data_IF_312400788041
#
_entry.id   IF_312400788041
#
_cell.length_a   1.000
_cell.length_b   1.000
_cell.length_c   1.000
_cell.angle_alpha   90.00
_cell.angle_beta   90.00
_cell.angle_gamma   90.00
#
_symmetry.space_group_name_H-M   'P 1'
#
loop_
_entity.id
_entity.type
_entity.pdbx_description
1 polymer ?
#
# COMPACT_ATOMS: atom_id res chain seq x y z
N UNK A 1 -4.58 -20.24 12.04
CA UNK A 1 -4.14 -19.75 10.73
C UNK A 1 -3.42 -18.90 10.89
N UNK A 2 -2.36 -18.66 10.22
CA UNK A 2 -1.04 -17.36 10.23
C UNK A 2 -1.69 -16.18 9.99
N UNK A 3 -1.23 -14.99 10.59
CA UNK A 3 -1.54 -14.00 10.16
C UNK A 3 -1.09 -13.73 8.80
N UNK A 4 -1.75 -13.03 7.44
CA UNK A 4 -1.26 -12.73 6.18
C UNK A 4 -1.85 -11.27 5.79
N UNK A 5 -1.13 -10.62 4.75
CA UNK A 5 -1.92 -9.61 4.36
C UNK A 5 -1.04 -9.49 3.30
N UNK A 6 -1.71 -8.10 2.49
CA UNK A 6 -1.41 -7.66 1.36
C UNK A 6 -0.68 -6.18 1.62
N UNK A 7 0.47 -5.78 0.69
CA UNK A 7 0.28 -3.98 0.11
C UNK A 7 0.60 -3.84 -1.13
N UNK A 8 -0.24 -3.10 -2.15
CA UNK A 8 -0.23 -2.80 -3.28
C UNK A 8 0.24 -1.72 -3.48
N UNK A 9 0.80 -0.92 -4.16
CA UNK A 9 1.47 0.47 -4.37
C UNK A 9 1.40 0.60 -6.31
N UNK A 10 0.34 0.69 -6.88
CA UNK A 10 0.33 1.84 -7.98
C UNK A 10 0.84 2.77 -7.96
N UNK A 11 1.69 3.24 -9.25
CA UNK A 11 2.38 4.42 -9.73
C UNK A 11 1.81 4.62 -10.93
N UNK A 12 1.33 5.77 -11.69
CA UNK A 12 1.08 6.15 -13.14
C UNK A 12 1.13 7.40 -13.08
N UNK A 13 2.35 8.49 -12.78
CA UNK A 13 2.85 9.75 -13.17
C UNK A 13 3.74 9.51 -14.29
N UNK A 14 3.17 11.49 -14.72
CA UNK A 14 4.00 11.87 -15.70
C UNK A 14 5.36 12.48 -15.51
N UNK A 15 6.46 12.44 -15.72
CA UNK A 15 7.41 13.18 -15.96
C UNK A 15 7.71 14.05 -16.57
N UNK A 16 8.34 15.40 -16.51
CA UNK A 16 8.52 16.36 -17.72
C UNK A 16 10.18 16.83 -17.39
N UNK A 17 10.97 15.95 -18.58
CA UNK A 17 12.27 16.51 -18.75
C UNK A 17 12.54 17.76 -19.49
N UNK A 18 13.13 18.51 -18.80
CA UNK A 18 13.97 19.65 -19.78
C UNK A 18 12.50 20.94 -19.61
N UNK A 19 11.66 20.44 -18.67
CA UNK A 19 10.61 21.72 -17.89
C UNK A 19 10.80 22.97 -18.55
N UNK A 20 11.92 23.62 -18.44
CA UNK A 20 12.79 25.25 -18.27
C UNK A 20 13.34 25.19 -19.84
N UNK A 21 13.45 24.19 -20.60
CA UNK A 21 14.24 24.21 -22.34
C UNK A 21 12.59 24.37 -23.15
N UNK A 22 13.01 24.58 -24.61
CA UNK A 22 11.98 25.11 -25.79
C UNK A 22 11.51 23.55 -26.01
N UNK A 23 11.86 22.42 -25.53
CA UNK A 23 11.20 21.71 -26.21
C UNK A 23 11.41 19.96 -25.05
N UNK A 24 10.23 20.15 -24.19
CA UNK A 24 9.90 19.48 -22.62
C UNK A 24 9.65 18.02 -23.88
N UNK A 25 10.23 16.79 -23.04
CA UNK A 25 9.88 15.34 -23.16
C UNK A 25 9.18 15.02 -21.71
N UNK A 26 7.72 14.26 -22.25
CA UNK A 26 7.13 13.71 -21.30
C UNK A 26 7.26 12.06 -21.15
N UNK A 27 7.53 11.48 -20.32
CA UNK A 27 7.73 10.51 -20.21
C UNK A 27 7.16 10.11 -18.81
N UNK A 28 6.07 8.57 -19.04
CA UNK A 28 5.24 7.94 -18.13
C UNK A 28 5.57 7.20 -17.07
N UNK A 29 5.95 7.42 -16.00
CA UNK A 29 6.58 6.14 -15.08
C UNK A 29 5.10 5.54 -14.21
N UNK A 30 5.25 3.80 -15.07
CA UNK A 30 3.73 3.34 -14.32
C UNK A 30 4.67 2.08 -13.47
N UNK A 31 3.94 1.57 -12.58
CA UNK A 31 4.46 0.56 -12.40
C UNK A 31 3.81 -0.29 -11.14
N UNK A 32 4.10 -1.18 -10.24
CA UNK A 32 3.18 -1.71 -9.13
C UNK A 32 4.29 -2.46 -8.45
N UNK A 33 4.35 -2.27 -6.85
CA UNK A 33 4.61 -2.85 -5.60
C UNK A 33 3.67 -3.64 -5.26
N UNK A 34 4.24 -4.90 -5.37
CA UNK A 34 2.93 -5.69 -4.80
C UNK A 34 3.89 -6.95 -3.76
N UNK A 35 3.50 -6.63 -2.10
CA UNK A 35 3.47 -7.32 -0.93
C UNK A 35 3.31 -8.16 -0.44
N UNK A 36 3.83 -9.19 0.18
CA UNK A 36 2.69 -10.36 0.66
C UNK A 36 3.36 -10.55 2.66
N UNK A 37 2.56 -10.27 3.04
CA UNK A 37 3.28 -10.18 4.33
C UNK A 37 2.88 -11.51 5.66
N UNK A 38 3.85 -11.95 6.76
CA UNK A 38 3.17 -12.65 7.90
C UNK A 38 3.60 -11.88 8.83
N UNK A 39 2.32 -11.85 9.75
CA UNK A 39 2.23 -10.63 10.79
C UNK A 39 2.28 -9.19 10.65
N UNK A 40 1.85 -8.89 9.62
CA UNK A 40 1.24 -7.57 9.20
C UNK A 40 -0.38 -7.06 9.44
N UNK A 41 -0.86 -6.42 10.55
CA UNK A 41 -2.51 -6.80 11.05
C UNK A 41 -2.17 -5.47 11.51
N UNK A 42 -3.46 -5.08 11.78
CA UNK A 42 -4.38 -4.06 12.80
C UNK A 42 -3.53 -2.38 12.91
N UNK A 43 -2.99 -2.16 14.09
CA UNK A 43 -1.85 -0.95 14.37
C UNK A 43 -0.51 -1.10 13.22
N UNK A 44 -0.24 -2.14 13.13
CA UNK A 44 0.96 -2.18 12.21
C UNK A 44 0.81 -2.11 10.83
N UNK A 45 -0.54 -2.65 10.49
CA UNK A 45 -0.36 -2.26 8.89
C UNK A 45 -1.06 -0.75 8.70
N UNK A 46 -1.67 -0.07 9.65
CA UNK A 46 -1.54 1.50 10.07
C UNK A 46 -0.45 2.03 10.07
N UNK A 47 0.57 1.86 10.75
CA UNK A 47 1.59 2.45 11.21
C UNK A 47 2.39 2.02 9.26
N UNK A 48 2.83 0.79 8.70
CA UNK A 48 3.04 1.02 7.66
C UNK A 48 2.45 1.97 6.40
N UNK A 49 1.00 1.80 6.46
CA UNK A 49 0.48 2.52 5.77
C UNK A 49 0.96 4.25 5.40
N UNK A 50 1.03 4.44 6.98
CA UNK A 50 0.96 6.06 7.32
C UNK A 50 2.41 6.29 7.05
N UNK A 51 3.81 5.41 7.31
CA UNK A 51 5.33 6.31 6.40
C UNK A 51 5.33 5.75 5.20
N UNK A 52 4.39 4.55 4.76
CA UNK A 52 4.68 4.55 2.82
C UNK A 52 4.18 5.52 2.33
N UNK A 53 2.92 6.04 2.63
CA UNK A 53 1.79 7.17 2.14
C UNK A 53 3.25 8.42 2.29
N UNK A 54 3.46 8.61 3.47
CA UNK A 54 4.36 10.19 4.10
C UNK A 54 5.91 9.85 2.56
N UNK A 55 6.59 8.78 2.94
CA UNK A 55 8.01 8.67 1.91
C UNK A 55 7.30 8.63 0.75
N UNK A 56 6.45 8.48 0.08
CA UNK A 56 5.91 8.56 -1.53
C UNK A 56 5.36 10.09 -1.50
N UNK A 57 4.63 10.83 -0.84
CA UNK A 57 4.33 12.52 -0.72
C UNK A 57 5.78 13.20 -0.38
N UNK A 58 6.43 12.74 0.21
CA UNK A 58 7.50 13.54 0.67
C UNK A 58 8.59 13.53 -0.29
N UNK A 59 8.79 12.40 -0.98
CA UNK A 59 10.15 12.42 -1.61
C UNK A 59 9.50 12.03 -2.74
N UNK A 60 8.90 10.78 -3.28
CA UNK A 60 8.46 10.57 -4.46
C UNK A 60 7.43 11.35 -5.11
N UNK A 61 6.80 12.24 -5.03
CA UNK A 61 6.02 12.98 -5.51
C UNK A 61 6.77 14.46 -5.77
N UNK A 62 7.44 14.87 -4.79
CA UNK A 62 8.59 15.87 -4.72
C UNK A 62 9.37 15.50 -5.85
N UNK A 63 10.08 14.76 -5.86
CA UNK A 63 10.96 14.26 -6.92
C UNK A 63 9.92 13.00 -7.64
N UNK A 64 9.40 13.20 -9.00
CA UNK A 64 8.83 12.56 -9.63
C UNK A 64 9.56 11.49 -10.88
N UNK A 65 10.92 11.67 -10.58
CA UNK A 65 12.24 10.46 -11.32
C UNK A 65 12.29 9.66 -10.30
N UNK A 66 12.17 9.68 -9.40
CA UNK A 66 12.38 8.48 -8.13
C UNK A 66 11.60 7.20 -8.68
N UNK A 67 10.80 7.40 -9.13
CA UNK A 67 9.49 6.47 -9.96
C UNK A 67 9.99 6.07 -11.12
N UNK A 68 11.63 6.04 -11.58
CA UNK A 68 11.73 5.71 -12.84
C UNK A 68 13.18 5.26 -11.97
N UNK A 69 13.79 5.59 -10.71
CA UNK A 69 14.82 4.81 -10.48
C UNK A 69 14.45 3.45 -9.26
N UNK A 70 15.40 2.59 -9.94
CA UNK A 70 15.58 1.51 -9.13
C UNK A 70 15.90 0.74 -7.58
N UNK A 71 17.22 1.84 -7.28
CA UNK A 71 17.36 1.71 -5.64
C UNK A 71 16.45 2.79 -5.40
N UNK A 72 15.57 3.76 -5.87
CA UNK A 72 14.28 4.49 -4.65
C UNK A 72 13.30 3.36 -4.90
N UNK A 73 12.92 2.57 -5.97
CA UNK A 73 12.00 1.78 -6.09
C UNK A 73 12.22 0.24 -4.82
N UNK A 74 13.82 -0.19 -5.06
CA UNK A 74 13.97 -1.05 -3.89
C UNK A 74 13.85 -0.01 -2.42
N UNK A 75 14.37 0.72 -2.34
CA UNK A 75 13.83 1.53 -0.53
C UNK A 75 12.73 1.62 -0.22
N UNK A 76 11.74 2.31 -1.26
CA UNK A 76 10.19 1.89 -1.19
C UNK A 76 9.52 0.59 -0.96
N UNK A 77 10.27 -0.52 -1.26
CA UNK A 77 10.15 -2.04 -0.87
C UNK A 77 10.48 -2.31 0.17
N UNK A 78 11.35 -1.90 0.59
CA UNK A 78 11.88 -1.73 2.02
C UNK A 78 11.30 -1.22 3.34
N UNK A 79 11.05 -0.43 2.75
CA UNK A 79 10.06 0.69 3.70
C UNK A 79 8.96 -0.22 3.99
N UNK A 80 8.04 -0.34 3.16
CA UNK A 80 6.72 -1.86 3.47
C UNK A 80 6.92 -2.56 3.77
N UNK A 81 8.52 -3.07 4.38
CA UNK A 81 8.57 -4.01 5.42
C UNK A 81 9.80 -3.50 6.83
N UNK A 82 9.37 -2.40 6.98
CA UNK A 82 9.40 -1.81 8.12
C UNK A 82 8.59 -2.02 9.05
N UNK A 83 8.92 -2.60 10.62
CA UNK A 83 7.85 -2.40 11.69
C UNK A 83 7.81 -1.37 12.19
N UNK A 84 7.61 -0.38 12.02
CA UNK A 84 7.66 1.05 12.54
C UNK A 84 7.24 1.18 14.33
N UNK A 85 6.28 -0.24 14.71
CA UNK A 85 5.94 -0.40 16.07
C UNK A 85 6.69 -1.32 16.47
N UNK A 86 7.45 -1.73 16.14
CA UNK A 86 8.37 -2.85 16.81
C UNK A 86 9.61 -2.55 16.30
N UNK A 87 9.57 -1.45 15.81
CA UNK A 87 11.49 -1.40 15.70
C UNK A 87 11.78 -1.98 14.82
N UNK A 88 11.23 -3.21 13.91
CA UNK A 88 12.37 -4.49 13.24
C UNK A 88 11.96 -4.50 11.87
N UNK A 89 12.30 -5.47 10.92
CA UNK A 89 12.31 -5.69 9.96
C UNK A 89 11.40 -7.08 9.71
N UNK A 90 9.93 -6.93 9.22
CA UNK A 90 9.26 -7.79 8.84
C UNK A 90 9.31 -8.57 7.05
N UNK A 91 10.15 -9.66 6.44
CA UNK A 91 10.34 -10.18 5.66
C UNK A 91 8.90 -10.22 4.90
N UNK A 92 8.95 -9.64 3.81
CA UNK A 92 7.87 -10.06 2.60
C UNK A 92 8.39 -10.96 1.58
N UNK A 93 7.34 -11.27 1.10
CA UNK A 93 7.60 -12.08 -0.23
C UNK A 93 7.34 -10.77 -1.72
N UNK A 94 7.84 -11.36 -2.71
CA UNK A 94 7.42 -10.56 -4.12
C UNK A 94 6.38 -10.86 -4.39
N UNK A 95 4.86 -10.36 -4.37
CA UNK A 95 3.96 -10.92 -5.39
C UNK A 95 4.11 -11.03 -7.33
N UNK A 96 4.82 -10.22 -7.16
CA UNK A 96 4.83 -9.97 -8.86
C UNK A 96 6.24 -10.93 -9.35
N UNK A 97 7.40 -11.51 -8.79
CA UNK A 97 8.23 -12.60 -8.97
C UNK A 97 7.61 -13.81 -8.74
N UNK A 98 6.13 -14.04 -7.78
CA UNK A 98 5.68 -15.43 -8.07
C UNK A 98 4.87 -15.29 -8.97
N UNK A 99 3.84 -14.19 -9.64
CA UNK A 99 3.63 -14.29 -10.18
C UNK A 99 4.26 -14.38 -11.83
N UNK A 100 5.64 -14.25 -11.65
CA UNK A 100 6.58 -14.49 -13.35
C UNK A 100 6.87 -15.66 -13.32
N UNK A 101 7.29 -16.57 -11.99
CA UNK A 101 7.32 -18.03 -11.66
C UNK A 101 6.67 -19.11 -11.95
N UNK A 102 4.83 -18.70 -12.24
CA UNK A 102 3.91 -19.06 -12.30
C UNK A 102 3.38 -18.60 -13.77
N UNK A 103 4.21 -18.12 -14.95
CA UNK A 103 4.10 -18.31 -16.04
C UNK A 103 3.49 -16.80 -16.28
N UNK A 104 3.33 -15.76 -15.76
CA UNK A 104 2.70 -14.50 -15.92
C UNK A 104 1.05 -14.69 -15.10
N UNK A 105 0.51 -15.25 -14.97
CA UNK A 105 -0.59 -15.79 -14.24
C UNK A 105 -1.28 -15.17 -13.02
N UNK A 106 -1.69 -13.54 -13.97
CA UNK A 106 -2.23 -12.51 -13.22
C UNK A 106 -3.75 -12.38 -12.07
N UNK A 107 -4.10 -13.45 -12.30
CA UNK A 107 -5.25 -13.93 -11.36
C UNK A 107 -4.31 -14.54 -9.87
N UNK A 108 -3.15 -14.45 -9.70
CA UNK A 108 -1.96 -14.67 -8.38
C UNK A 108 -2.15 -12.83 -7.88
N UNK A 109 -1.88 -12.17 -8.66
CA UNK A 109 -1.69 -10.66 -8.61
C UNK A 109 -2.65 -10.17 -6.92
N UNK A 110 -3.80 -10.56 -6.84
CA UNK A 110 -4.54 -10.02 -5.90
C UNK A 110 -4.97 -11.41 -5.52
N UNK A 111 -5.13 -12.41 -5.66
CA UNK A 111 -5.49 -13.53 -5.33
C UNK A 111 -4.92 -14.07 -4.20
N UNK A 112 -3.82 -13.49 -3.19
CA UNK A 112 -3.07 -14.26 -2.30
C UNK A 112 -3.97 -14.66 -0.83
N UNK A 113 -3.62 -15.61 -0.48
CA UNK A 113 -4.10 -16.40 0.72
C UNK A 113 -4.08 -15.05 1.56
N UNK A 114 -5.48 -14.36 2.66
CA UNK A 114 -5.47 -13.13 3.59
C UNK A 114 -7.01 -13.43 4.54
N UNK A 115 -6.36 -12.99 5.72
CA UNK A 115 -6.71 -12.73 6.66
C UNK A 115 -6.88 -11.03 7.74
N UNK A 116 -5.94 -10.43 7.69
CA UNK A 116 -5.90 -9.34 7.80
C UNK A 116 -5.93 -8.11 7.24
N UNK A 117 -5.94 -8.35 5.74
CA UNK A 117 -6.58 -7.12 4.72
C UNK A 117 -5.70 -6.94 3.96
N UNK A 118 -6.00 -5.90 2.90
CA UNK A 118 -5.17 -5.46 1.93
C UNK A 118 -4.92 -3.99 1.76
N UNK A 119 -3.89 -3.56 1.96
CA UNK A 119 -3.44 -2.24 1.81
C UNK A 119 -3.63 -1.86 -0.03
N UNK A 120 -4.32 -0.63 -0.44
CA UNK A 120 -4.19 -0.02 -1.83
C UNK A 120 -3.81 0.68 -1.39
N UNK A 121 -2.68 1.42 -2.45
CA UNK A 121 -2.25 3.14 -2.82
C UNK A 121 -2.20 3.42 -4.36
N UNK A 122 -2.74 4.24 -4.50
CA UNK A 122 -2.48 4.50 -5.99
C UNK A 122 -2.31 5.95 -6.08
N UNK A 123 -1.01 5.91 -7.38
CA UNK A 123 -0.22 7.36 -7.05
C UNK A 123 -0.42 7.64 -8.46
N UNK A 124 -1.22 9.09 -8.36
CA UNK A 124 -1.05 9.79 -9.90
C UNK A 124 -0.76 10.81 -9.72
N UNK A 125 -0.39 11.62 -10.94
CA UNK A 125 -0.56 13.32 -11.29
C UNK A 125 -1.51 14.13 -10.29
N UNK A 126 -2.64 13.62 -10.10
CA UNK A 126 -3.45 14.13 -8.97
C UNK A 126 -2.93 14.10 -7.76
N UNK A 127 -2.44 13.02 -6.99
CA UNK A 127 -1.90 12.77 -5.54
C UNK A 127 -2.42 11.45 -5.66
N UNK A 128 -2.18 11.10 -3.85
CA UNK A 128 -2.44 10.07 -3.54
C UNK A 128 -3.71 9.13 -3.31
N UNK A 129 -4.23 8.36 -3.23
CA UNK A 129 -5.22 7.75 -3.22
C UNK A 129 -5.08 6.25 -2.00
N UNK A 130 -5.57 5.91 -1.32
CA UNK A 130 -5.35 5.10 -0.36
C UNK A 130 -7.10 4.09 0.04
N UNK A 131 -6.76 2.65 0.00
CA UNK A 131 -7.84 2.26 1.10
C UNK A 131 -7.35 1.00 2.02
N UNK A 132 -8.23 0.46 2.56
CA UNK A 132 -7.87 -0.57 2.84
C UNK A 132 -9.18 -1.66 2.73
N UNK A 133 -9.01 -2.93 2.29
CA UNK A 133 -9.90 -3.77 1.92
C UNK A 133 -9.94 -5.27 3.28
N UNK A 134 -11.01 -6.19 3.03
CA UNK A 134 -11.18 -7.05 3.87
C UNK A 134 -10.10 -8.07 2.84
N UNK A 135 -10.86 -8.01 1.57
CA UNK A 135 -10.07 -8.97 0.40
C UNK A 135 -10.50 -7.78 -1.06
N UNK A 136 -9.60 -7.85 -2.27
CA UNK A 136 -10.07 -6.81 -3.04
C UNK A 136 -11.66 -7.03 -4.01
N UNK A 137 -12.43 -7.78 -3.49
CA UNK A 137 -13.42 -8.14 -4.17
C UNK A 137 -14.63 -8.29 -2.94
N UNK A 138 -14.26 -7.92 -2.04
CA UNK A 138 -15.14 -8.10 -0.91
C UNK A 138 -15.18 -6.85 -0.47
N UNK A 139 -16.61 -6.62 0.61
CA UNK A 139 -16.93 -5.21 0.99
C UNK A 139 -16.30 -3.81 0.44
N UNK A 140 -16.80 -2.90 1.22
CA UNK A 140 -16.83 -1.40 0.93
C UNK A 140 -14.91 -1.18 1.04
N UNK A 141 -14.47 -0.05 0.28
CA UNK A 141 -12.93 0.37 0.67
C UNK A 141 -13.26 1.21 2.11
N UNK A 142 -12.08 0.84 3.03
CA UNK A 142 -11.85 1.16 4.52
C UNK A 142 -10.74 2.41 4.30
N UNK A 143 -11.43 3.54 5.49
CA UNK A 143 -10.32 4.42 5.54
C UNK A 143 -9.68 3.77 7.28
N UNK A 144 -8.73 4.25 7.72
CA UNK A 144 -7.70 3.72 8.71
C UNK A 144 -8.85 3.49 9.99
N UNK A 145 -9.51 4.28 10.51
CA UNK A 145 -10.64 3.67 11.41
C UNK A 145 -11.64 2.63 11.38
N UNK A 146 -11.74 2.51 9.87
CA UNK A 146 -13.02 1.18 9.77
C UNK A 146 -12.00 0.14 9.46
N UNK A 147 -11.14 0.29 9.05
CA UNK A 147 -10.01 -1.39 9.08
C UNK A 147 -9.68 -1.43 10.73
N UNK A 148 -9.53 -0.63 11.57
CA UNK A 148 -9.17 -0.66 13.07
C UNK A 148 -10.45 -1.67 13.63
N UNK A 149 -11.83 -1.31 13.45
CA UNK A 149 -12.81 -1.52 13.88
C UNK A 149 -13.09 -3.25 13.02
N UNK A 150 -13.29 -3.10 12.24
CA UNK A 150 -12.75 -4.85 11.15
C UNK A 150 -12.22 -5.48 11.74
N UNK A 151 -10.73 -5.01 11.70
CA UNK A 151 -9.58 -5.88 12.45
C UNK A 151 -9.42 -6.54 13.47
N UNK A 152 -9.82 -5.41 14.48
CA UNK A 152 -9.56 -5.50 16.05
C UNK A 152 -10.79 -5.82 17.05
N UNK A 153 -12.13 -5.71 16.52
CA UNK A 153 -13.28 -5.84 17.00
C UNK A 153 -13.65 -7.06 17.41
N UNK A 154 -13.95 -7.25 18.54
CA UNK A 154 -15.62 -8.35 18.14
C UNK A 154 -16.22 -8.20 19.26
N UNK A 155 -16.87 -9.93 20.09
CA UNK A 155 -17.75 -9.97 20.39
C UNK A 155 -17.75 -9.39 22.32
N UNK A 156 -16.15 -9.90 22.60
CA UNK A 156 -15.44 -9.53 23.55
C UNK A 156 -14.60 -8.28 24.21
N UNK A 157 -14.45 -7.39 22.43
CA UNK A 157 -13.79 -6.64 22.46
C UNK A 157 -14.53 -5.55 21.15
N UNK A 158 -15.99 -5.09 21.53
CA UNK A 158 -16.14 -4.39 20.80
C UNK A 158 -15.84 -2.56 19.89
N UNK A 159 -14.98 -2.33 21.12
CA UNK A 159 -14.36 -0.78 20.38
C UNK A 159 -12.71 -0.58 20.58
N UNK A 160 -11.79 -0.73 19.51
CA UNK A 160 -10.90 -1.06 19.39
C UNK A 160 -9.79 0.48 20.29
N UNK A 161 -10.57 1.22 20.58
CA UNK A 161 -9.92 2.39 21.67
C UNK A 161 -10.10 1.78 23.08
N UNK A 162 -9.89 0.80 23.06
CA UNK A 162 -10.25 0.22 24.78
C UNK A 162 -9.12 -0.34 24.66
N UNK A 163 -8.19 -0.10 25.87
CA UNK A 163 -7.00 -1.30 25.75
C UNK A 163 -7.52 -2.52 26.30
N UNK A 164 -6.54 -3.20 25.95
CA UNK A 164 -6.72 -4.70 26.11
C UNK A 164 -5.26 -5.31 26.65
N UNK A 165 -4.70 -6.79 26.52
CA UNK A 165 -4.04 -7.72 26.63
C UNK A 165 -2.99 -7.57 25.47
N UNK A 166 -3.33 -6.92 24.55
CA UNK A 166 -2.39 -6.96 23.18
C UNK A 166 -2.50 -5.47 22.55
N UNK A 167 -2.77 -4.78 23.26
CA UNK A 167 -2.92 -3.40 22.38
C UNK A 167 -3.09 -2.51 24.05
N UNK A 168 -2.03 -1.59 24.34
CA UNK A 168 -2.29 -0.92 25.31
C UNK A 168 -2.72 0.82 24.97
N UNK A 169 -2.92 1.69 25.58
CA UNK A 169 -3.70 2.96 25.47
C UNK A 169 -2.27 3.68 24.66
N UNK A 170 -1.00 3.10 24.97
CA UNK A 170 0.13 4.07 24.08
C UNK A 170 0.14 3.49 22.74
N UNK A 171 -0.29 2.58 22.26
CA UNK A 171 -0.48 1.79 20.88
C UNK A 171 -1.96 2.66 20.60
N UNK A 172 -3.26 2.12 21.53
CA UNK A 172 -4.32 2.99 20.68
C UNK A 172 -3.87 4.76 19.94
N UNK A 173 -3.15 5.46 20.60
CA UNK A 173 -3.17 6.83 20.34
C UNK A 173 -1.96 6.92 19.66
N UNK A 174 -1.20 5.83 18.86
CA UNK A 174 -0.36 5.91 18.32
C UNK A 174 -0.69 5.54 17.00
N UNK A 175 -1.53 4.85 17.17
CA UNK A 175 -2.23 4.49 15.95
C UNK A 175 -3.64 5.44 15.50
N UNK A 176 -4.10 6.20 16.56
CA UNK A 176 -5.16 7.64 16.10
C UNK A 176 -4.28 8.27 15.48
N UNK A 177 -3.04 9.06 15.93
CA UNK A 177 -2.44 9.80 15.15
C UNK A 177 -1.66 9.51 13.81
N UNK A 178 -1.41 8.00 13.89
CA UNK A 178 -1.14 7.34 12.27
C UNK A 178 -2.57 7.91 11.08
N UNK A 179 -3.71 7.12 11.59
CA UNK A 179 -4.89 7.38 10.97
C UNK A 179 -4.81 8.78 10.24
N UNK A 180 -4.77 9.69 11.76
CA UNK A 180 -5.24 11.36 11.35
C UNK A 180 -4.12 11.97 10.47
N UNK A 181 -2.86 11.04 10.71
CA UNK A 181 -1.49 11.85 9.29
C UNK A 181 -2.11 11.05 7.80
N UNK A 182 -2.51 9.68 7.67
CA UNK A 182 -2.65 9.23 6.58
C UNK A 182 -4.09 9.95 6.02
N UNK A 183 -5.08 10.79 6.53
CA UNK A 183 -5.88 11.40 6.34
C UNK A 183 -5.86 12.95 6.08
N UNK A 184 -4.41 13.55 6.50
CA UNK A 184 -3.57 14.36 5.83
C UNK A 184 -3.22 14.20 4.09
N UNK A 185 -2.70 13.72 3.82
CA UNK A 185 -2.09 13.07 2.94
C UNK A 185 -2.32 12.40 1.88
N UNK A 186 -3.58 11.45 2.24
CA UNK A 186 -4.05 10.69 1.02
C UNK A 186 -5.32 10.68 0.96
N UNK A 187 -5.80 10.68 0.09
CA UNK A 187 -7.82 10.26 -0.22
C UNK A 187 -8.15 8.87 -0.34
N UNK A 188 -9.34 8.57 0.68
CA UNK A 188 -9.73 7.19 0.44
C UNK A 188 -10.64 6.71 -0.98
N UNK A 189 -9.88 5.84 -1.50
CA UNK A 189 -10.50 5.28 -2.94
C UNK A 189 -12.13 5.14 -2.57
N UNK A 190 -12.36 5.25 -3.64
CA UNK A 190 -13.83 5.10 -3.94
C UNK A 190 -13.98 3.29 -4.45
N UNK A 191 -15.34 2.74 -4.33
CA UNK A 191 -15.02 1.14 -4.95
C UNK A 191 -15.07 1.43 -6.42
N UNK A 192 -15.56 2.48 -7.20
CA UNK A 192 -14.78 2.17 -8.42
C UNK A 192 -13.58 2.22 -9.05
N UNK A 193 -13.00 3.15 -8.12
CA UNK A 193 -11.33 3.05 -8.38
C UNK A 193 -10.46 2.18 -7.76
N UNK A 194 -11.27 1.10 -6.66
CA UNK A 194 -10.73 -0.10 -6.15
C UNK A 194 -10.71 -1.07 -7.91
N UNK A 195 -11.87 -1.14 -8.07
CA UNK A 195 -12.10 -1.76 -9.40
C UNK A 195 -11.77 -1.57 -10.68
N UNK A 196 -11.11 -0.59 -10.73
CA UNK A 196 -10.64 0.33 -11.64
C UNK A 196 -8.58 -0.32 -10.95
N UNK A 197 -8.57 -0.30 -9.68
CA UNK A 197 -6.91 -0.56 -9.85
C UNK A 197 -7.17 -2.09 -9.83
N UNK A 198 -7.73 -3.36 -9.47
CA UNK A 198 -7.84 -4.62 -9.65
C UNK A 198 -7.62 -4.72 -10.93
N UNK A 199 -8.68 -3.94 -12.01
CA UNK A 199 -8.86 -4.72 -13.14
C UNK A 199 -7.93 -4.06 -14.56
N UNK A 200 -7.12 -3.32 -14.09
CA UNK A 200 -5.96 -2.87 -15.25
C UNK A 200 -5.37 -3.48 -15.77
N UNK A 201 -4.78 -3.07 -16.81
CA UNK A 201 -3.81 -4.16 -17.13
C UNK A 201 -2.40 -4.07 -16.79
N UNK A 202 -1.95 -5.24 -16.19
CA UNK A 202 -1.08 -5.29 -15.76
C UNK A 202 0.12 -6.25 -16.47
N UNK A 203 0.08 -6.83 -17.64
CA UNK A 203 0.96 -7.45 -18.53
C UNK A 203 2.09 -6.81 -18.63
N UNK A 204 1.83 -5.52 -18.72
CA UNK A 204 3.48 -4.45 -19.28
C UNK A 204 4.25 -4.38 -17.79
N UNK A 205 4.14 -4.75 -16.62
CA UNK A 205 4.64 -5.73 -16.02
C UNK A 205 5.96 -6.64 -16.45
N UNK A 206 5.65 -7.45 -16.87
CA UNK A 206 6.05 -8.64 -17.33
C UNK A 206 6.56 -9.09 -19.09
N UNK A 207 6.29 -7.93 -19.73
CA UNK A 207 6.99 -7.76 -20.79
C UNK A 207 8.33 -8.10 -21.26
N UNK A 208 8.51 -8.58 -21.76
CA UNK A 208 10.35 -8.84 -21.92
C UNK A 208 10.85 -7.10 -22.89
N UNK A 209 12.21 -6.52 -21.84
CA UNK A 209 12.57 -4.81 -22.27
C UNK A 209 12.87 -5.34 -24.15
N UNK A 210 12.53 -5.02 -24.87
CA UNK A 210 12.68 -5.07 -26.51
C UNK A 210 13.59 -4.25 -26.52
#
# INVERSE_FOLDING_TARGET
>A
MGQRSQIYIRYNVNYVYGSATDHPKTQNFKGLIARYFQWNYGERMISRARYIIEEIKDEFMEYKYCFNDNEKLEKLKRFCETNFDMKDIVFSSDILKEVEEFDGDLQLLFGQPNNDGQLFIDITDAGIKYCFMKYYNEGEPMNGENYMKWNCENKDHPDWHIPYEYMNKKTISYTERNIKKIDKMATLMTPEEIKSFVEDDYSYLFAPLF
#
